data_IF_008515239048
#
_entry.id   IF_008515239048
#
_cell.length_a   1.000
_cell.length_b   1.000
_cell.length_c   1.000
_cell.angle_alpha   90.00
_cell.angle_beta   90.00
_cell.angle_gamma   90.00
#
_symmetry.space_group_name_H-M   'P 1'
#
loop_
_entity.id
_entity.type
_entity.pdbx_description
1 polymer ?
#
# COMPACT_ATOMS: atom_id res chain seq x y z
N UNK A 1 7.27 -15.81 10.85
CA UNK A 1 6.32 -16.16 9.67
C UNK A 1 6.57 -14.35 9.08
N UNK A 2 7.21 -14.66 7.74
CA UNK A 2 7.94 -13.57 7.07
C UNK A 2 6.76 -13.67 6.31
N UNK A 3 6.18 -12.92 6.35
CA UNK A 3 5.49 -12.21 4.63
C UNK A 3 5.94 -11.52 3.96
N UNK A 4 5.92 -12.77 2.37
CA UNK A 4 7.02 -12.31 1.22
C UNK A 4 6.62 -11.05 0.80
N UNK A 5 7.94 -9.79 1.09
CA UNK A 5 7.37 -8.91 0.10
C UNK A 5 7.03 -9.22 -1.14
N UNK A 6 7.39 -9.75 -1.60
CA UNK A 6 6.54 -10.32 -3.25
C UNK A 6 5.38 -10.30 -3.15
N UNK A 7 4.44 -10.85 -2.51
CA UNK A 7 3.19 -10.93 -2.18
C UNK A 7 2.20 -9.18 -1.74
N UNK A 8 3.04 -8.54 -1.23
CA UNK A 8 2.92 -7.59 -0.84
C UNK A 8 2.92 -6.14 -2.03
N UNK A 9 3.64 -6.45 -2.53
CA UNK A 9 4.26 -6.02 -3.77
C UNK A 9 3.25 -6.30 -5.17
N UNK A 10 2.62 -7.37 -5.27
CA UNK A 10 1.50 -7.78 -5.74
C UNK A 10 0.28 -7.39 -5.78
N UNK A 11 -0.54 -7.68 -4.70
CA UNK A 11 -1.09 -6.91 -4.25
C UNK A 11 -1.48 -5.28 -4.23
N UNK A 12 -0.28 -4.42 -3.98
CA UNK A 12 -0.03 -2.98 -4.07
C UNK A 12 -0.06 -2.43 -5.53
N UNK A 13 0.60 -3.48 -6.44
CA UNK A 13 0.03 -2.75 -7.90
C UNK A 13 -1.06 -3.66 -8.41
N UNK A 14 -1.88 -4.40 -8.13
CA UNK A 14 -3.22 -4.71 -8.38
C UNK A 14 -3.61 -3.91 -7.69
N UNK A 15 -3.51 -3.55 -6.54
CA UNK A 15 -4.54 -2.29 -6.12
C UNK A 15 -4.70 -1.15 -6.63
N UNK A 16 -2.86 -0.64 -6.94
CA UNK A 16 -2.51 0.50 -7.55
C UNK A 16 -3.53 0.68 -9.36
N UNK A 17 -4.36 1.63 -9.67
CA UNK A 17 -4.80 1.69 -11.13
C UNK A 17 -3.23 3.79 -11.39
N UNK A 18 -3.39 3.18 -12.55
CA UNK A 18 -2.42 4.22 -13.18
C UNK A 18 -1.13 4.60 -12.48
N UNK A 19 -0.46 3.23 -11.83
CA UNK A 19 0.77 3.88 -11.06
C UNK A 19 0.52 4.87 -9.69
N UNK A 20 -1.32 4.78 -9.39
CA UNK A 20 -1.65 5.80 -8.07
C UNK A 20 -2.48 4.88 -7.59
N UNK A 21 -1.88 4.51 -5.71
CA UNK A 21 -3.21 3.93 -4.74
C UNK A 21 -3.61 5.18 -4.05
N UNK A 22 -4.75 4.95 -3.67
CA UNK A 22 -5.33 6.00 -2.62
C UNK A 22 -5.02 5.17 -1.02
N UNK A 23 -4.97 6.11 -0.21
CA UNK A 23 -4.42 5.53 0.95
C UNK A 23 -5.31 4.66 1.54
N UNK A 24 -7.00 4.86 1.19
CA UNK A 24 -7.79 3.91 1.95
C UNK A 24 -7.39 2.84 1.36
N UNK A 25 -7.49 2.40 -0.07
CA UNK A 25 -7.15 1.34 -1.08
C UNK A 25 -6.18 0.49 0.09
N UNK A 26 -4.30 1.53 0.10
CA UNK A 26 -3.88 1.07 1.11
C UNK A 26 -4.11 0.44 2.31
N UNK A 27 -4.92 0.77 2.89
CA UNK A 27 -5.19 0.36 4.05
C UNK A 27 -5.55 -0.65 4.36
N UNK A 28 -7.25 -0.55 3.60
CA UNK A 28 -7.97 -1.59 3.34
C UNK A 28 -6.81 -3.19 3.00
N UNK A 29 -6.14 -3.09 1.62
CA UNK A 29 -5.07 -3.79 1.64
C UNK A 29 -3.90 -4.34 2.45
N UNK A 30 -4.14 -3.88 3.80
CA UNK A 30 -2.97 -3.89 4.36
C UNK A 30 -3.63 -4.58 5.63
N UNK A 31 -5.27 -4.35 5.79
CA UNK A 31 -6.31 -4.79 6.79
C UNK A 31 -6.27 -6.72 5.97
N UNK A 32 -6.76 -6.74 4.95
CA UNK A 32 -6.99 -7.77 4.08
C UNK A 32 -5.55 -8.52 3.99
N UNK A 33 -4.42 -8.18 3.91
CA UNK A 33 -3.06 -9.13 4.06
C UNK A 33 -2.67 -9.29 5.52
N UNK A 34 -3.08 -8.48 6.58
CA UNK A 34 -2.93 -8.52 7.88
C UNK A 34 -1.39 -7.75 7.82
N UNK A 35 -1.36 -7.06 7.30
CA UNK A 35 0.21 -6.02 7.31
C UNK A 35 -0.25 -4.63 7.88
N UNK A 36 1.09 -4.03 7.97
CA UNK A 36 0.89 -2.93 8.32
C UNK A 36 0.74 -1.90 7.40
N UNK A 37 0.37 -1.00 6.84
CA UNK A 37 0.19 0.52 5.85
C UNK A 37 1.59 1.13 5.86
N UNK A 38 2.25 0.80 6.92
CA UNK A 38 4.00 1.24 6.47
C UNK A 38 4.52 0.87 5.61
N UNK A 39 4.45 -0.83 5.57
CA UNK A 39 4.61 -2.12 4.44
C UNK A 39 4.03 -1.43 3.63
N UNK A 40 2.86 -1.35 3.17
CA UNK A 40 2.38 -1.25 1.91
C UNK A 40 3.08 0.03 1.22
N UNK A 41 2.85 1.10 1.94
CA UNK A 41 4.01 2.34 1.54
C UNK A 41 5.27 2.46 1.24
N UNK A 42 5.70 1.55 1.86
CA UNK A 42 7.26 1.31 1.31
C UNK A 42 7.31 0.34 0.28
N UNK A 43 6.92 -0.99 0.18
CA UNK A 43 6.41 -1.19 -1.41
C UNK A 43 5.98 -0.57 -2.75
N UNK A 44 5.01 0.64 -2.25
CA UNK A 44 4.38 1.01 -3.20
C UNK A 44 5.09 2.40 -3.37
N UNK A 45 6.13 3.07 -2.81
CA UNK A 45 7.52 3.75 -2.89
C UNK A 45 8.59 2.90 -4.29
N UNK A 46 9.13 1.84 -3.46
CA UNK A 46 9.92 0.85 -4.28
C UNK A 46 9.42 0.77 -5.43
N UNK A 47 8.07 0.40 -5.53
CA UNK A 47 7.18 0.49 -7.14
C UNK A 47 7.38 1.51 -7.79
N UNK A 48 7.76 3.04 -6.97
CA UNK A 48 7.16 4.27 -7.88
C UNK A 48 5.41 4.57 -8.15
N UNK A 49 5.20 3.48 -7.07
CA UNK A 49 3.46 4.38 -6.89
C UNK A 49 2.99 5.71 -5.98
N UNK A 50 2.62 6.08 -6.75
CA UNK A 50 1.63 7.83 -6.08
C UNK A 50 0.79 7.16 -5.22
N UNK A 51 1.30 7.19 -3.50
CA UNK A 51 0.03 7.56 -2.68
C UNK A 51 -0.43 8.64 -2.69
N UNK A 52 -1.97 8.84 -3.04
CA UNK A 52 -2.86 9.91 -2.98
C UNK A 52 -3.84 9.66 -1.96
N UNK A 53 -5.15 10.67 -1.80
CA UNK A 53 -5.95 10.71 -1.34
C UNK A 53 -5.89 10.07 0.27
N UNK A 54 -4.99 10.61 1.27
CA UNK A 54 -4.67 10.38 2.44
C UNK A 54 -5.88 11.83 2.93
N UNK A 55 -6.77 11.45 2.48
CA UNK A 55 -7.99 11.82 3.74
C UNK A 55 -8.40 12.02 4.95
N UNK A 56 -7.40 11.80 5.99
CA UNK A 56 -7.32 11.51 7.06
C UNK A 56 -6.55 11.92 8.30
N UNK A 57 -5.72 13.32 7.38
CA UNK A 57 -4.27 13.81 8.17
C UNK A 57 -3.20 12.99 9.10
N UNK A 58 -3.57 11.55 8.82
CA UNK A 58 -2.86 10.80 9.48
C UNK A 58 -1.08 10.73 8.98
N UNK A 59 -0.81 11.42 8.41
CA UNK A 59 0.57 11.70 8.44
C UNK A 59 0.85 12.83 9.34
N UNK A 60 1.29 13.14 10.73
CA UNK A 60 2.01 13.90 11.19
C UNK A 60 2.85 12.44 12.19
#
# INVERSE_FOLDING_TARGET
>A
MTKNNEEIKIAVQNAAKDGRLSCTAARKLAADLGVAPREIGKMADELKIKLFGCELGCFD
#
